data_IF_612487057156
#
_entry.id   IF_612487057156
#
_cell.length_a   1.000
_cell.length_b   1.000
_cell.length_c   1.000
_cell.angle_alpha   90.00
_cell.angle_beta   90.00
_cell.angle_gamma   90.00
#
_symmetry.space_group_name_H-M   'P 1'
#
loop_
_entity.id
_entity.type
_entity.pdbx_description
1 polymer ?
#
# COMPACT_ATOMS: atom_id res chain seq x y z
N UNK A 1 9.73 22.84 20.50
CA UNK A 1 9.45 21.83 21.51
C UNK A 1 8.23 20.85 20.86
N UNK A 2 8.59 19.56 21.00
CA UNK A 2 7.86 18.71 20.58
C UNK A 2 7.03 18.32 22.19
N UNK A 3 5.28 18.12 21.74
CA UNK A 3 4.63 18.14 23.31
C UNK A 3 4.59 16.40 23.45
N UNK A 4 5.65 16.13 24.24
CA UNK A 4 5.58 14.85 24.95
C UNK A 4 3.61 14.29 25.05
N UNK A 5 3.74 13.05 24.27
CA UNK A 5 2.65 12.56 24.72
C UNK A 5 2.32 11.62 26.04
N UNK A 6 1.06 12.31 26.44
CA UNK A 6 0.69 11.76 27.60
C UNK A 6 0.74 10.54 27.75
N UNK A 7 1.22 9.83 29.12
CA UNK A 7 1.50 8.32 29.72
C UNK A 7 0.23 8.26 29.82
N UNK A 8 -0.20 7.23 28.75
CA UNK A 8 -2.02 6.51 28.62
C UNK A 8 -2.59 5.73 29.98
N UNK A 9 -1.16 4.99 30.36
CA UNK A 9 -0.58 4.44 31.39
C UNK A 9 -0.79 4.72 32.91
N UNK A 10 -0.24 5.63 33.04
CA UNK A 10 -0.35 6.62 34.31
C UNK A 10 -1.56 7.30 34.39
N UNK A 11 -2.34 7.69 33.61
CA UNK A 11 -3.66 8.40 33.66
C UNK A 11 -4.78 7.57 34.08
N UNK A 12 -4.71 6.50 33.14
CA UNK A 12 -5.94 4.67 33.93
C UNK A 12 -5.44 4.94 35.17
N UNK A 13 -4.40 4.84 35.98
CA UNK A 13 -3.80 4.26 37.01
C UNK A 13 -3.98 5.69 37.82
N UNK A 14 -3.86 6.47 37.50
CA UNK A 14 -4.70 7.42 38.47
C UNK A 14 -6.54 7.86 38.32
N UNK A 15 -6.93 7.76 37.46
CA UNK A 15 -8.28 7.19 36.92
C UNK A 15 -9.01 6.66 38.54
N UNK A 16 -8.22 4.69 37.46
CA UNK A 16 -8.72 3.70 38.64
C UNK A 16 -8.06 3.84 40.40
N UNK A 17 -7.29 5.09 40.98
CA UNK A 17 -6.90 5.21 42.05
C UNK A 17 -8.32 5.89 42.54
N UNK A 18 -8.91 7.04 42.06
CA UNK A 18 -9.32 7.83 42.27
C UNK A 18 -11.24 6.88 42.41
N UNK A 19 -11.30 6.29 41.49
CA UNK A 19 -12.42 5.87 41.79
C UNK A 19 -12.23 5.00 43.26
N UNK A 20 -11.12 3.54 43.40
CA UNK A 20 -11.09 3.36 44.82
C UNK A 20 -11.04 4.01 45.77
N UNK A 21 -10.67 5.23 45.80
CA UNK A 21 -10.53 6.41 46.86
C UNK A 21 -12.00 6.81 47.40
N UNK A 22 -12.78 6.96 46.12
CA UNK A 22 -13.98 7.41 46.12
C UNK A 22 -15.03 6.87 46.66
N UNK A 23 -14.72 5.40 46.48
CA UNK A 23 -15.44 4.26 47.00
C UNK A 23 -14.93 3.73 48.33
N UNK A 24 -14.27 4.04 48.98
CA UNK A 24 -13.45 3.45 49.98
C UNK A 24 -14.27 4.64 51.18
N UNK A 25 -13.91 6.00 50.73
CA UNK A 25 -14.77 7.40 51.08
C UNK A 25 -16.46 7.60 51.44
N UNK A 26 -17.06 6.86 50.45
CA UNK A 26 -18.36 6.41 50.64
C UNK A 26 -18.77 5.63 51.55
N UNK A 27 -18.00 4.52 51.59
CA UNK A 27 -18.21 3.73 52.58
C UNK A 27 -17.74 3.89 53.74
N UNK A 28 -16.54 5.01 54.14
CA UNK A 28 -16.42 5.27 55.27
C UNK A 28 -17.80 6.35 55.72
N UNK A 29 -17.83 7.23 55.13
CA UNK A 29 -19.08 8.07 55.56
C UNK A 29 -20.17 7.58 55.57
N UNK A 30 -20.88 6.33 54.88
CA UNK A 30 -21.80 5.67 55.17
C UNK A 30 -22.13 4.98 56.95
N UNK A 31 -20.59 4.18 57.05
CA UNK A 31 -20.54 3.09 58.55
C UNK A 31 -20.66 4.61 59.43
N UNK A 32 -20.15 5.79 59.62
CA UNK A 32 -20.07 7.04 60.10
C UNK A 32 -21.24 7.29 60.48
N UNK A 33 -22.40 7.31 59.64
CA UNK A 33 -23.44 8.21 59.57
C UNK A 33 -24.27 6.79 60.10
N UNK A 34 -24.26 5.70 59.86
CA UNK A 34 -24.69 4.97 60.56
C UNK A 34 -24.48 4.56 62.03
N UNK A 35 -23.18 4.52 62.29
CA UNK A 35 -23.12 4.80 64.27
C UNK A 35 -23.41 5.80 64.72
N UNK A 36 -23.44 7.31 64.03
CA UNK A 36 -23.73 8.68 64.42
C UNK A 36 -25.16 8.63 65.19
N UNK A 37 -25.87 7.68 63.85
CA UNK A 37 -27.75 7.01 64.02
C UNK A 37 -27.53 6.31 65.67
N UNK A 38 -26.79 5.33 65.40
CA UNK A 38 -26.64 4.40 66.58
C UNK A 38 -26.63 5.40 67.95
N UNK A 39 -25.81 5.78 67.90
CA UNK A 39 -25.51 6.57 69.05
C UNK A 39 -27.00 7.55 69.97
N UNK A 40 -27.43 8.37 68.62
CA UNK A 40 -28.32 9.03 69.15
C UNK A 40 -29.59 8.24 69.61
N UNK A 41 -29.88 7.27 68.72
CA UNK A 41 -30.63 5.97 69.72
C UNK A 41 -30.75 5.79 70.93
N UNK A 42 -29.54 5.29 71.34
CA UNK A 42 -28.78 5.50 72.48
C UNK A 42 -28.97 6.06 73.40
N UNK A 43 -28.37 7.36 73.25
CA UNK A 43 -28.50 8.58 73.84
C UNK A 43 -30.15 9.28 74.13
N UNK A 44 -31.22 8.88 73.05
CA UNK A 44 -32.54 9.38 73.37
C UNK A 44 -33.23 8.17 74.20
N UNK A 45 -32.50 6.86 74.37
CA UNK A 45 -33.36 5.77 75.01
C UNK A 45 -32.44 5.88 76.84
N UNK A 46 -31.24 6.23 77.03
CA UNK A 46 -30.55 6.56 77.74
C UNK A 46 -31.32 7.52 78.65
N UNK A 47 -31.81 8.94 78.14
CA UNK A 47 -32.11 10.20 78.61
C UNK A 47 -34.15 9.71 79.37
N UNK A 48 -34.46 8.42 78.79
CA UNK A 48 -35.73 8.06 79.32
C UNK A 48 -35.52 7.26 80.08
N UNK A 49 -34.28 6.35 80.25
CA UNK A 49 -33.99 5.50 81.23
C UNK A 49 -34.09 6.29 82.61
N UNK A 50 -33.13 7.20 82.21
CA UNK A 50 -33.08 8.23 83.22
C UNK A 50 -33.92 9.12 84.08
N UNK A 51 -34.86 9.56 83.54
CA UNK A 51 -36.48 9.89 83.49
C UNK A 51 -37.05 8.78 84.77
N UNK A 52 -36.90 7.52 84.00
CA UNK A 52 -37.21 6.63 84.86
C UNK A 52 -37.31 6.31 86.03
N UNK A 53 -35.90 6.18 86.33
CA UNK A 53 -35.25 6.09 87.81
C UNK A 53 -35.50 6.99 89.30
N UNK A 54 -36.18 8.20 88.56
CA UNK A 54 -36.86 9.26 89.44
C UNK A 54 -37.70 8.83 90.98
N UNK A 55 -37.41 7.78 91.42
CA UNK A 55 -38.53 7.69 92.29
C UNK A 55 -37.35 6.37 93.34
N UNK A 56 -36.73 6.72 93.78
CA UNK A 56 -36.55 6.58 95.58
C UNK A 56 -34.92 7.33 96.04
N UNK A 57 -35.01 7.92 96.94
CA UNK A 57 -33.42 9.01 96.85
C UNK A 57 -32.63 8.09 98.14
N UNK A 58 -31.94 7.63 98.28
CA UNK A 58 -31.13 7.56 99.31
C UNK A 58 -29.61 7.33 98.86
N UNK A 59 -28.81 8.58 98.98
CA UNK A 59 -26.90 8.05 98.51
C UNK A 59 -26.44 7.43 97.64
N UNK A 60 -26.95 6.79 96.39
CA UNK A 60 -26.70 6.48 95.15
C UNK A 60 -26.61 7.59 94.07
N UNK A 61 -27.23 8.48 94.39
CA UNK A 61 -27.31 9.48 93.43
C UNK A 61 -26.72 10.47 92.74
N UNK A 62 -25.58 11.10 93.92
CA UNK A 62 -25.06 12.07 93.32
C UNK A 62 -23.80 11.81 93.05
N UNK A 63 -23.51 10.12 92.93
CA UNK A 63 -21.78 9.37 92.21
C UNK A 63 -22.69 8.88 90.58
N UNK A 64 -23.99 8.78 90.62
CA UNK A 64 -24.53 8.72 89.62
C UNK A 64 -24.75 9.78 88.19
N UNK A 65 -25.20 10.53 88.95
CA UNK A 65 -25.42 12.09 87.92
C UNK A 65 -24.34 12.63 88.11
N UNK A 66 -23.01 12.61 88.31
CA UNK A 66 -22.07 12.92 87.96
C UNK A 66 -21.80 12.08 86.49
N UNK A 67 -21.47 10.82 86.56
CA UNK A 67 -21.19 9.96 85.86
C UNK A 67 -22.17 10.00 84.46
N UNK A 68 -23.50 10.26 84.86
CA UNK A 68 -24.53 10.69 83.94
C UNK A 68 -24.15 11.95 83.28
N UNK A 69 -23.58 13.40 83.81
CA UNK A 69 -22.80 13.74 83.11
C UNK A 69 -21.73 13.81 82.18
N UNK A 70 -20.92 13.27 82.97
CA UNK A 70 -19.20 12.97 81.95
C UNK A 70 -19.76 12.00 80.82
N UNK A 71 -20.38 11.61 81.06
CA UNK A 71 -20.58 10.47 79.82
C UNK A 71 -21.70 11.06 79.19
N UNK A 72 -22.56 11.79 79.04
CA UNK A 72 -23.10 13.05 78.30
C UNK A 72 -22.35 14.07 77.54
N UNK A 73 -21.16 14.58 77.97
CA UNK A 73 -20.03 15.47 77.44
C UNK A 73 -19.40 14.70 76.99
N UNK A 74 -18.69 13.72 76.98
CA UNK A 74 -17.94 12.72 76.24
C UNK A 74 -19.09 12.16 75.29
N UNK A 75 -20.36 11.80 75.00
CA UNK A 75 -20.77 11.74 73.58
C UNK A 75 -20.97 12.64 73.19
N UNK A 76 -21.07 14.30 73.88
CA UNK A 76 -21.53 15.13 72.93
C UNK A 76 -20.10 15.70 72.04
N UNK A 77 -18.84 15.73 73.00
CA UNK A 77 -17.69 15.74 72.12
C UNK A 77 -17.51 14.72 70.91
N UNK A 78 -17.69 13.33 71.20
CA UNK A 78 -17.27 12.18 70.35
C UNK A 78 -18.46 12.59 68.90
N UNK A 79 -19.93 13.42 69.65
CA UNK A 79 -20.74 13.94 68.33
C UNK A 79 -19.76 14.80 67.26
N UNK A 80 -19.19 15.83 68.06
CA UNK A 80 -18.40 16.84 67.31
C UNK A 80 -17.76 16.39 66.99
N UNK A 81 -16.69 15.68 67.46
CA UNK A 81 -15.74 14.93 66.44
C UNK A 81 -16.28 14.02 65.20
N UNK A 82 -17.36 13.56 65.24
CA UNK A 82 -18.10 12.71 63.79
C UNK A 82 -18.34 13.52 63.08
N UNK A 83 -19.22 14.40 63.54
CA UNK A 83 -19.72 15.59 62.35
C UNK A 83 -18.40 16.04 61.56
N UNK A 84 -17.56 16.85 62.69
CA UNK A 84 -16.31 17.61 61.69
C UNK A 84 -15.54 16.37 60.64
N UNK A 85 -15.87 15.51 61.20
CA UNK A 85 -14.97 14.52 59.84
C UNK A 85 -16.09 14.26 58.93
N UNK A 86 -17.01 13.70 59.35
CA UNK A 86 -18.03 13.59 57.90
C UNK A 86 -17.99 14.95 57.05
N UNK A 87 -18.11 16.37 57.36
CA UNK A 87 -17.77 17.62 56.83
C UNK A 87 -16.46 17.68 56.32
N UNK A 88 -15.43 16.99 56.32
CA UNK A 88 -13.93 16.87 55.65
C UNK A 88 -14.19 15.65 54.43
N UNK A 89 -15.10 14.62 54.80
CA UNK A 89 -14.89 13.60 54.08
C UNK A 89 -15.66 14.09 52.75
N UNK A 90 -17.04 14.62 52.98
CA UNK A 90 -17.68 14.96 52.19
C UNK A 90 -17.45 16.36 51.57
N UNK A 91 -16.33 17.23 51.66
CA UNK A 91 -15.48 18.50 51.03
C UNK A 91 -14.46 17.48 50.03
N UNK A 92 -13.73 16.39 50.56
CA UNK A 92 -12.68 15.46 49.65
C UNK A 92 -13.50 14.60 48.64
N UNK A 93 -14.42 14.22 48.88
CA UNK A 93 -15.50 13.83 48.12
C UNK A 93 -15.52 14.29 46.74
N UNK A 94 -16.36 15.70 47.47
CA UNK A 94 -16.63 17.03 45.99
C UNK A 94 -15.52 17.01 45.38
N UNK A 95 -14.03 17.55 46.01
CA UNK A 95 -13.28 17.19 45.49
C UNK A 95 -12.56 16.39 44.55
N UNK A 96 -12.82 15.17 44.68
CA UNK A 96 -12.60 14.33 44.09
C UNK A 96 -13.49 13.81 42.89
N UNK A 97 -14.52 13.53 43.13
CA UNK A 97 -15.47 13.91 41.83
C UNK A 97 -15.25 14.67 40.76
N UNK A 98 -15.06 15.95 41.47
CA UNK A 98 -14.61 17.17 40.69
C UNK A 98 -13.63 17.03 39.70
N UNK A 99 -12.36 16.73 39.95
CA UNK A 99 -11.66 16.08 39.76
C UNK A 99 -11.52 14.53 38.48
N UNK A 100 -12.48 13.88 39.03
CA UNK A 100 -12.63 12.29 38.28
C UNK A 100 -13.96 13.11 36.89
N UNK A 101 -14.64 14.02 36.84
CA UNK A 101 -15.17 14.79 36.04
C UNK A 101 -14.58 15.31 35.02
N UNK A 102 -13.67 15.87 35.70
CA UNK A 102 -12.45 16.49 34.75
C UNK A 102 -11.49 15.59 33.57
N UNK A 103 -10.53 14.79 34.69
CA UNK A 103 -10.04 13.99 33.80
C UNK A 103 -11.11 13.04 32.94
N UNK A 104 -12.44 12.57 33.04
CA UNK A 104 -13.25 12.26 32.27
C UNK A 104 -13.56 12.79 30.88
N UNK A 105 -13.52 14.00 31.00
CA UNK A 105 -13.82 14.81 30.00
C UNK A 105 -12.31 14.96 28.90
N UNK A 106 -11.61 15.22 29.59
CA UNK A 106 -9.95 15.00 28.88
C UNK A 106 -10.24 14.18 27.99
N UNK A 107 -10.08 12.72 28.71
CA UNK A 107 -10.10 11.57 28.11
C UNK A 107 -11.41 11.17 26.30
N UNK A 108 -12.59 11.80 27.24
CA UNK A 108 -13.50 11.72 26.40
C UNK A 108 -13.15 12.82 24.88
N UNK A 109 -12.69 13.97 25.15
CA UNK A 109 -12.28 14.89 24.09
C UNK A 109 -11.01 14.28 22.92
N UNK A 110 -10.24 13.88 23.72
CA UNK A 110 -9.21 12.95 23.31
C UNK A 110 -9.60 11.70 22.55
N UNK A 111 -10.68 10.77 23.17
CA UNK A 111 -11.19 9.93 22.06
C UNK A 111 -12.23 10.39 20.85
N UNK A 112 -12.94 11.66 21.03
CA UNK A 112 -13.34 12.36 19.66
C UNK A 112 -12.40 12.76 18.92
N UNK A 113 -11.63 13.71 19.14
CA UNK A 113 -10.19 13.78 18.53
C UNK A 113 -9.47 12.29 17.83
N UNK A 114 -9.21 11.25 18.44
CA UNK A 114 -8.72 10.04 17.81
C UNK A 114 -9.84 9.79 16.10
N UNK A 115 -10.93 9.59 16.91
CA UNK A 115 -11.93 9.15 16.08
C UNK A 115 -11.79 9.96 15.12
N UNK A 116 -12.16 11.26 14.92
CA UNK A 116 -12.33 12.13 14.03
C UNK A 116 -11.06 12.01 12.96
N UNK A 117 -9.83 11.86 13.74
CA UNK A 117 -8.69 11.59 13.01
C UNK A 117 -8.93 9.85 12.11
N UNK A 118 -9.15 9.38 12.90
CA UNK A 118 -9.95 7.67 11.88
C UNK A 118 -10.63 8.15 11.15
N UNK A 119 -12.04 9.16 11.06
CA UNK A 119 -12.67 8.92 10.18
C UNK A 119 -11.94 9.90 9.18
N UNK A 120 -11.23 10.81 9.40
CA UNK A 120 -10.69 11.86 8.02
C UNK A 120 -9.17 10.69 7.49
N UNK A 121 -8.71 9.72 7.93
CA UNK A 121 -7.69 8.17 7.41
C UNK A 121 -9.01 7.92 6.38
N UNK A 122 -10.06 7.58 7.44
CA UNK A 122 -10.90 6.58 6.65
C UNK A 122 -11.56 6.99 5.47
N UNK A 123 -12.07 9.28 5.02
CA UNK A 123 -12.59 9.30 4.75
C UNK A 123 -11.62 10.51 3.61
N UNK A 124 -10.29 10.16 3.83
CA UNK A 124 -9.18 10.35 2.90
C UNK A 124 -9.33 9.11 1.74
N UNK A 125 -10.13 9.42 0.52
CA UNK A 125 -10.78 8.25 -0.56
C UNK A 125 -9.34 7.47 -0.19
N UNK A 126 -8.98 6.43 -0.23
CA UNK A 126 -7.78 5.42 -0.67
C UNK A 126 -7.84 5.81 -1.97
N UNK A 127 -7.41 6.45 -2.80
CA UNK A 127 -7.30 6.46 -4.35
C UNK A 127 -6.72 5.39 -4.63
N UNK A 128 -6.73 4.24 -4.24
CA UNK A 128 -6.12 2.70 -5.27
C UNK A 128 -7.54 3.11 -6.27
N UNK A 129 -7.32 3.36 -7.61
CA UNK A 129 -7.82 3.60 -8.50
C UNK A 129 -8.33 2.01 -8.96
N UNK A 130 -9.47 1.22 -8.93
CA UNK A 130 -9.24 -0.09 -8.94
C UNK A 130 -10.08 -0.14 -10.42
N UNK A 131 -8.92 -0.75 -11.55
CA UNK A 131 -9.17 -0.62 -12.90
C UNK A 131 -9.76 -2.32 -12.94
N UNK A 132 -10.18 -2.44 -13.44
CA UNK A 132 -10.80 -3.48 -14.08
C UNK A 132 -9.81 -4.35 -15.09
N UNK A 133 -9.26 -5.51 -15.31
CA UNK A 133 -8.82 -6.56 -15.90
C UNK A 133 -8.83 -5.91 -17.62
N UNK A 134 -10.48 -5.79 -17.78
CA UNK A 134 -11.02 -5.12 -19.16
C UNK A 134 -10.59 -3.62 -19.67
N UNK A 135 -10.42 -2.98 -18.89
CA UNK A 135 -9.84 -1.65 -19.01
C UNK A 135 -8.53 -1.75 -19.12
N UNK A 136 -7.06 -2.66 -18.41
CA UNK A 136 -5.71 -2.95 -18.62
C UNK A 136 -5.72 -3.42 -20.16
N UNK A 137 -6.34 -4.62 -20.25
CA UNK A 137 -6.73 -4.82 -22.29
C UNK A 137 -6.85 -4.31 -22.82
N UNK A 138 -7.84 -3.08 -22.76
CA UNK A 138 -8.31 -2.54 -23.47
C UNK A 138 -7.36 -1.60 -23.52
N UNK A 139 -6.62 -0.60 -22.49
CA UNK A 139 -5.47 -0.03 -22.60
C UNK A 139 -4.08 -0.34 -23.43
N UNK A 140 -4.12 -1.56 -23.25
CA UNK A 140 -2.85 -2.02 -23.97
C UNK A 140 -2.97 -2.25 -25.41
N UNK A 141 -4.68 -2.51 -26.01
CA UNK A 141 -4.99 -2.75 -27.14
C UNK A 141 -4.90 -1.67 -28.36
N UNK A 142 -5.40 -0.36 -27.64
CA UNK A 142 -5.45 1.14 -27.76
C UNK A 142 -3.62 1.59 -27.74
N UNK A 143 -3.17 1.00 -27.50
CA UNK A 143 -1.61 1.33 -27.45
C UNK A 143 -1.01 0.56 -28.41
N UNK A 144 -1.08 -0.85 -28.42
CA UNK A 144 -0.63 -1.02 -29.88
C UNK A 144 -1.05 -0.89 -31.37
N UNK A 145 -2.43 -0.50 -30.98
CA UNK A 145 -3.35 -0.33 -32.15
C UNK A 145 -2.49 1.57 -32.32
N UNK A 146 -2.28 2.70 -31.65
CA UNK A 146 -1.20 3.71 -32.30
C UNK A 146 -0.03 3.63 -32.31
N UNK A 147 0.65 2.64 -31.69
CA UNK A 147 1.76 2.42 -31.86
C UNK A 147 1.94 1.81 -33.29
N UNK A 148 0.59 0.80 -33.76
CA UNK A 148 1.14 0.42 -35.08
C UNK A 148 0.70 1.65 -36.33
N UNK A 149 -0.25 2.36 -35.82
CA UNK A 149 -0.84 3.57 -36.73
C UNK A 149 0.53 4.89 -36.48
N UNK A 150 0.89 5.45 -35.51
CA UNK A 150 2.81 5.61 -35.80
C UNK A 150 3.62 5.40 -36.24
N UNK A 151 4.08 3.86 -36.76
CA UNK A 151 4.96 3.19 -37.84
C UNK A 151 4.50 3.25 -38.91
N UNK A 152 3.39 3.19 -39.41
CA UNK A 152 2.75 3.30 -40.44
C UNK A 152 2.63 4.74 -41.00
N UNK A 153 2.43 5.62 -40.60
CA UNK A 153 2.32 6.57 -40.88
C UNK A 153 3.62 7.89 -40.85
N UNK A 154 4.19 8.04 -39.71
CA UNK A 154 5.43 8.41 -39.42
C UNK A 154 7.03 7.99 -39.91
N UNK A 155 7.09 6.32 -39.54
CA UNK A 155 8.13 5.90 -39.80
C UNK A 155 8.79 5.69 -41.00
N UNK A 156 9.66 5.20 -41.87
CA UNK A 156 10.43 4.69 -42.95
C UNK A 156 9.88 3.55 -42.67
N UNK A 157 9.69 2.60 -44.08
CA UNK A 157 9.11 1.31 -44.29
C UNK A 157 10.26 0.49 -45.09
N UNK A 158 11.24 1.17 -45.03
CA UNK A 158 12.88 0.58 -45.46
C UNK A 158 13.51 1.25 -44.57
N UNK A 159 14.99 0.84 -43.67
CA UNK A 159 16.18 1.35 -43.40
C UNK A 159 17.01 0.74 -44.28
N UNK A 160 18.16 1.40 -44.88
CA UNK A 160 19.50 1.28 -44.92
C UNK A 160 20.42 0.48 -44.27
N UNK A 161 20.85 -0.61 -45.15
CA UNK A 161 21.84 -1.82 -44.15
C UNK A 161 22.70 -0.65 -43.65
N UNK A 162 23.58 0.45 -43.36
CA UNK A 162 24.56 1.21 -42.99
C UNK A 162 23.80 2.03 -41.22
N UNK A 163 22.32 2.19 -41.73
CA UNK A 163 21.64 2.64 -40.47
C UNK A 163 21.28 1.72 -39.63
N UNK A 164 21.09 0.24 -39.61
CA UNK A 164 20.88 -1.08 -39.00
C UNK A 164 21.70 -0.83 -37.94
N UNK A 165 23.02 -0.23 -38.14
CA UNK A 165 24.41 -0.77 -37.30
C UNK A 165 24.27 0.55 -35.94
N UNK A 166 23.32 1.30 -36.61
CA UNK A 166 22.96 2.56 -35.09
C UNK A 166 23.41 2.15 -33.36
N UNK A 167 23.61 2.96 -33.16
CA UNK A 167 24.45 2.17 -31.70
C UNK A 167 23.01 2.33 -30.80
N UNK A 168 21.50 2.92 -31.01
CA UNK A 168 19.68 3.61 -31.19
C UNK A 168 19.53 1.84 -31.31
N UNK A 169 19.79 1.60 -32.20
CA UNK A 169 18.82 0.21 -33.09
C UNK A 169 19.28 -0.76 -32.03
N UNK A 170 20.95 -0.69 -32.31
CA UNK A 170 21.49 -2.00 -31.17
C UNK A 170 21.17 -1.94 -30.07
N UNK A 171 20.80 -0.93 -29.27
CA UNK A 171 20.32 -1.26 -28.06
C UNK A 171 18.95 -1.53 -27.76
N UNK A 172 17.70 -1.01 -29.40
CA UNK A 172 16.41 -1.16 -28.76
C UNK A 172 15.84 -2.67 -29.91
N UNK A 173 17.24 -3.50 -30.63
CA UNK A 173 16.48 -4.78 -31.26
C UNK A 173 17.77 -5.19 -30.82
N UNK A 174 17.13 -6.97 -30.91
CA UNK A 174 17.88 -8.15 -30.83
C UNK A 174 18.67 -7.98 -32.68
N UNK A 175 19.46 -8.44 -32.12
CA UNK A 175 20.49 -8.99 -34.19
C UNK A 175 19.68 -9.89 -35.12
N UNK A 176 18.53 -10.39 -34.80
CA UNK A 176 17.49 -11.63 -34.98
C UNK A 176 16.76 -10.64 -35.58
N UNK A 177 16.22 -9.79 -35.26
CA UNK A 177 15.35 -8.56 -35.57
C UNK A 177 15.66 -7.70 -36.53
N UNK A 178 16.93 -7.34 -36.64
CA UNK A 178 17.80 -6.06 -37.01
C UNK A 178 17.63 -6.65 -38.76
N UNK A 179 18.39 -7.46 -38.88
CA UNK A 179 18.21 -8.12 -40.54
C UNK A 179 17.36 -8.29 -40.88
N UNK A 180 15.96 -8.09 -40.20
CA UNK A 180 14.97 -7.99 -41.19
C UNK A 180 14.42 -6.37 -41.68
N UNK A 181 15.10 -5.42 -40.85
CA UNK A 181 14.88 -3.81 -41.21
C UNK A 181 15.33 -3.87 -43.06
N UNK A 182 15.89 -4.10 -43.41
CA UNK A 182 15.75 -3.92 -44.66
C UNK A 182 14.69 -4.35 -45.71
N UNK A 183 13.50 -5.07 -45.17
CA UNK A 183 12.72 -5.85 -46.04
C UNK A 183 11.16 -5.36 -45.46
N UNK A 184 10.83 -4.69 -46.69
CA UNK A 184 9.64 -3.87 -47.10
C UNK A 184 8.34 -4.27 -46.16
N UNK A 185 8.53 -5.43 -46.18
CA UNK A 185 7.08 -6.19 -45.41
C UNK A 185 7.57 -6.56 -43.72
N UNK A 186 8.76 -6.39 -43.25
CA UNK A 186 9.09 -7.26 -41.94
C UNK A 186 9.36 -5.52 -41.51
N UNK A 187 10.30 -4.87 -41.97
CA UNK A 187 10.51 -3.52 -41.61
C UNK A 187 9.45 -2.85 -40.57
N UNK A 188 8.14 -3.02 -40.82
CA UNK A 188 6.84 -2.02 -40.29
C UNK A 188 6.70 -2.91 -38.57
N UNK A 189 7.08 -4.26 -38.88
CA UNK A 189 6.93 -4.81 -37.19
C UNK A 189 7.98 -5.38 -36.52
N UNK A 190 9.29 -5.22 -37.17
CA UNK A 190 10.40 -4.62 -36.36
C UNK A 190 10.38 -3.32 -35.93
N UNK A 191 10.09 -2.16 -36.82
CA UNK A 191 9.94 -1.16 -36.25
C UNK A 191 8.87 -0.91 -34.70
N UNK A 192 8.34 -1.04 -35.33
CA UNK A 192 6.58 -1.71 -33.76
C UNK A 192 7.21 -2.06 -32.70
N UNK A 193 8.54 -3.39 -32.82
CA UNK A 193 9.42 -3.95 -31.68
C UNK A 193 10.20 -2.93 -30.86
N UNK A 194 10.81 -2.18 -31.83
CA UNK A 194 11.69 -1.03 -31.23
C UNK A 194 11.15 0.00 -30.55
N UNK A 195 10.23 0.51 -30.96
CA UNK A 195 9.21 1.08 -29.84
C UNK A 195 8.89 0.63 -28.81
N UNK A 196 8.17 -0.29 -28.90
CA UNK A 196 8.28 -1.58 -28.01
C UNK A 196 9.30 -1.80 -26.42
N UNK A 197 10.01 -1.99 -26.97
CA UNK A 197 11.69 -2.06 -26.64
C UNK A 197 11.71 -0.40 -25.88
N UNK A 198 11.62 0.24 -26.25
CA UNK A 198 12.18 2.03 -25.88
C UNK A 198 10.80 1.91 -24.37
N UNK A 199 9.46 2.15 -25.06
CA UNK A 199 8.36 2.03 -24.01
C UNK A 199 8.74 1.39 -23.10
N UNK A 200 8.85 0.32 -23.30
CA UNK A 200 9.37 -1.14 -22.33
C UNK A 200 10.80 -0.59 -21.22
N UNK A 201 11.50 -0.08 -21.89
CA UNK A 201 13.19 0.45 -20.80
C UNK A 201 12.79 1.70 -20.26
N UNK A 202 11.82 3.05 -20.74
CA UNK A 202 11.61 3.76 -20.27
C UNK A 202 10.64 4.28 -19.20
N UNK A 203 9.56 3.59 -19.60
CA UNK A 203 8.11 3.10 -18.74
C UNK A 203 7.70 2.79 -18.09
N UNK A 204 8.03 1.07 -18.42
CA UNK A 204 7.26 0.15 -17.80
C UNK A 204 8.16 -0.83 -16.93
N UNK A 205 9.51 -0.46 -16.91
CA UNK A 205 10.56 -1.12 -16.07
C UNK A 205 10.47 -0.42 -14.77
N UNK A 206 11.20 -1.31 -13.57
CA UNK A 206 11.13 -0.80 -12.68
C UNK A 206 11.74 0.32 -12.05
N UNK A 207 12.89 0.04 -12.93
CA UNK A 207 13.74 1.67 -12.88
C UNK A 207 13.84 3.02 -14.28
N UNK A 208 12.74 2.62 -14.83
CA UNK A 208 12.51 4.00 -15.70
C UNK A 208 12.23 4.61 -15.36
N UNK A 209 12.86 5.85 -16.10
CA UNK A 209 12.65 7.28 -16.10
C UNK A 209 11.41 7.82 -15.15
N UNK A 210 10.65 7.63 -16.18
CA UNK A 210 9.08 8.40 -16.04
C UNK A 210 8.44 7.68 -15.11
N UNK A 211 9.07 6.82 -14.28
CA UNK A 211 8.17 6.37 -13.04
C UNK A 211 8.86 6.77 -11.77
N UNK A 212 8.54 7.73 -11.45
CA UNK A 212 8.67 8.90 -10.13
C UNK A 212 10.18 9.07 -10.01
N UNK A 213 10.88 8.82 -10.72
CA UNK A 213 12.47 8.75 -11.34
C UNK A 213 13.26 8.67 -9.69
N UNK A 214 14.38 9.01 -9.66
CA UNK A 214 15.23 8.26 -8.39
C UNK A 214 14.42 7.63 -6.81
N UNK A 215 13.44 8.52 -6.58
CA UNK A 215 12.27 7.70 -5.60
C UNK A 215 11.31 6.78 -5.76
N UNK A 216 10.72 7.13 -7.38
CA UNK A 216 10.57 5.52 -7.75
C UNK A 216 11.25 4.53 -7.80
N UNK A 217 12.50 4.46 -7.91
CA UNK A 217 13.90 3.91 -7.69
C UNK A 217 13.67 2.84 -6.39
N UNK A 218 13.96 3.59 -5.26
CA UNK A 218 14.28 3.37 -3.99
C UNK A 218 13.02 2.81 -3.69
N UNK A 219 11.66 3.24 -3.68
CA UNK A 219 10.85 2.86 -3.62
C UNK A 219 10.29 1.70 -4.16
N UNK A 220 11.07 0.94 -5.21
CA UNK A 220 10.81 -0.43 -5.53
C UNK A 220 11.79 -1.61 -5.41
N UNK A 221 13.43 -0.99 -5.14
CA UNK A 221 14.14 -1.38 -3.90
C UNK A 221 13.73 -2.00 -3.02
N UNK A 222 13.16 -1.04 -2.17
CA UNK A 222 12.36 -0.77 -0.82
C UNK A 222 11.35 -2.13 -0.79
N UNK A 223 10.44 -1.99 -2.40
CA UNK A 223 9.09 -3.13 -1.96
C UNK A 223 9.98 -4.51 -2.64
N UNK A 224 10.83 -4.64 -3.34
CA UNK A 224 11.51 -5.88 -3.38
C UNK A 224 12.28 -6.63 -2.32
N UNK A 225 12.97 -5.87 -1.50
CA UNK A 225 13.76 -6.00 -0.50
C UNK A 225 12.82 -6.96 1.09
N UNK A 226 11.19 -6.11 0.98
CA UNK A 226 10.18 -6.15 1.90
C UNK A 226 9.57 -7.19 0.97
N UNK A 227 9.60 -7.68 -0.21
CA UNK A 227 8.63 -8.98 -0.44
C UNK A 227 9.59 -10.17 -0.47
N UNK A 228 11.08 -9.82 -0.59
CA UNK A 228 11.73 -10.80 -0.41
C UNK A 228 11.99 -11.57 1.05
N UNK A 229 11.29 -10.80 2.43
CA UNK A 229 11.59 -10.64 3.14
C UNK A 229 10.87 -11.70 3.92
N UNK A 230 9.18 -10.96 3.44
CA UNK A 230 7.95 -11.80 3.80
C UNK A 230 8.27 -13.66 2.91
N UNK A 231 9.21 -13.50 1.78
CA UNK A 231 9.19 -15.06 1.02
C UNK A 231 10.13 -15.69 1.46
N UNK A 232 11.34 -15.58 2.50
CA UNK A 232 12.46 -15.84 3.25
C UNK A 232 11.23 -16.39 4.56
N UNK A 233 10.42 -15.79 5.01
CA UNK A 233 10.07 -16.01 6.83
C UNK A 233 9.33 -17.21 5.63
N UNK A 234 8.55 -17.29 4.72
CA UNK A 234 7.32 -17.97 4.19
C UNK A 234 7.98 -19.62 3.94
N UNK A 235 9.83 -19.47 3.89
CA UNK A 235 9.70 -21.14 3.65
C UNK A 235 10.30 -22.09 5.43
N UNK A 236 9.70 -21.25 6.09
CA UNK A 236 10.37 -21.70 7.60
C UNK A 236 8.67 -21.70 8.68
N UNK A 237 7.64 -20.70 8.03
CA UNK A 237 6.25 -21.27 8.89
C UNK A 237 4.92 -20.61 7.72
N UNK A 238 4.19 -21.12 7.68
CA UNK A 238 2.54 -20.61 7.27
C UNK A 238 2.44 -18.97 7.43
N UNK A 239 3.00 -18.41 7.01
CA UNK A 239 2.77 -17.05 7.07
C UNK A 239 1.29 -16.45 6.19
N UNK A 240 0.46 -16.21 6.97
CA UNK A 240 -1.06 -16.02 7.00
C UNK A 240 -0.80 -15.07 5.36
N UNK A 241 -1.65 -15.79 4.49
CA UNK A 241 -2.39 -14.91 3.00
C UNK A 241 -2.42 -13.70 3.37
N UNK A 242 -2.92 -13.15 4.58
CA UNK A 242 -3.06 -11.75 5.04
C UNK A 242 -1.54 -10.40 5.08
N UNK A 243 -0.52 -11.05 5.18
CA UNK A 243 0.44 -10.55 4.97
C UNK A 243 0.74 -10.27 4.15
N UNK A 244 0.66 -10.97 2.92
CA UNK A 244 0.83 -10.70 1.50
C UNK A 244 -0.36 -9.32 1.45
N UNK A 245 -1.38 -9.80 1.50
CA UNK A 245 -2.31 -9.08 1.31
C UNK A 245 -2.49 -7.33 1.82
N UNK A 246 -1.68 -7.13 2.95
CA UNK A 246 -1.36 -5.83 4.03
C UNK A 246 0.08 -5.37 3.19
N UNK A 247 0.59 -6.03 2.39
CA UNK A 247 2.15 -5.45 2.07
C UNK A 247 1.67 -4.97 0.51
N UNK A 248 0.68 -5.47 -0.24
CA UNK A 248 0.11 -5.03 -1.72
C UNK A 248 -0.85 -3.80 -1.51
N UNK A 249 -1.15 -3.86 0.05
CA UNK A 249 -2.19 -2.52 -0.18
C UNK A 249 -1.05 -1.45 0.50
N UNK A 250 -0.14 -1.61 1.15
CA UNK A 250 0.60 -0.71 2.11
C UNK A 250 1.65 -0.10 0.73
N UNK A 251 1.80 -1.44 -0.64
CA UNK A 251 2.84 -0.85 -1.91
C UNK A 251 1.29 -0.13 -2.78
N UNK A 252 0.31 -0.27 -2.79
CA UNK A 252 -0.79 0.76 -3.78
C UNK A 252 -0.66 1.85 -3.65
N UNK A 253 -0.71 1.89 -2.31
CA UNK A 253 -0.86 3.53 -1.46
C UNK A 253 0.50 4.28 -1.19
N UNK A 254 1.11 3.78 -1.46
CA UNK A 254 2.69 4.57 -1.17
C UNK A 254 3.19 4.83 -3.51
N UNK A 255 2.72 4.03 -3.96
CA UNK A 255 2.29 4.61 -5.61
C UNK A 255 1.50 5.38 -5.56
N UNK A 256 0.37 5.23 -5.04
CA UNK A 256 -0.68 5.89 -5.50
C UNK A 256 -0.60 7.90 -4.92
N UNK A 257 0.41 7.22 -3.34
CA UNK A 257 1.04 8.82 -2.68
C UNK A 257 2.19 9.63 -3.65
N UNK A 258 3.30 8.78 -4.49
CA UNK A 258 4.06 9.11 -5.18
C UNK A 258 3.28 9.89 -6.66
N UNK A 259 2.54 8.96 -7.23
CA UNK A 259 2.18 9.40 -8.48
C UNK A 259 1.42 10.61 -7.98
N UNK A 260 0.99 11.11 -6.95
CA UNK A 260 0.32 12.63 -6.44
C UNK A 260 0.77 13.90 -6.23
N UNK A 261 2.21 13.09 -5.79
CA UNK A 261 3.66 14.47 -5.02
C UNK A 261 4.04 14.56 -6.43
N UNK A 262 4.03 13.88 -7.29
CA UNK A 262 4.85 14.47 -8.47
C UNK A 262 4.56 15.24 -9.88
N UNK A 263 5.24 16.03 -10.58
CA UNK A 263 4.86 16.82 -11.67
C UNK A 263 5.32 16.06 -12.67
N UNK A 264 4.06 15.09 -13.35
CA UNK A 264 4.19 14.31 -14.29
C UNK A 264 4.45 15.05 -15.44
N UNK A 265 3.93 16.16 -15.75
CA UNK A 265 4.06 16.71 -16.86
C UNK A 265 5.39 16.99 -17.44
N UNK A 266 5.88 18.01 -16.37
CA UNK A 266 7.35 17.93 -16.36
C UNK A 266 8.45 16.75 -16.88
N UNK A 267 8.06 15.41 -16.37
CA UNK A 267 8.77 14.32 -16.36
C UNK A 267 8.33 13.44 -17.87
N UNK A 268 7.10 13.62 -18.50
CA UNK A 268 6.41 13.28 -19.71
C UNK A 268 7.01 14.36 -20.86
N UNK A 269 7.40 15.01 -20.52
CA UNK A 269 8.49 16.34 -21.64
C UNK A 269 9.22 15.93 -22.13
N UNK A 270 10.10 16.21 -20.62
CA UNK A 270 11.31 15.27 -20.79
C UNK A 270 11.69 14.04 -21.42
N UNK A 271 11.02 13.22 -21.58
CA UNK A 271 10.60 11.84 -22.17
C UNK A 271 10.20 12.07 -23.52
N UNK A 272 9.39 12.78 -23.78
CA UNK A 272 8.98 13.08 -25.43
C UNK A 272 10.75 13.27 -26.05
N UNK A 273 10.85 14.42 -25.28
CA UNK A 273 12.51 15.35 -25.49
C UNK A 273 13.22 13.66 -26.11
N UNK A 274 13.64 13.59 -25.27
CA UNK A 274 15.10 11.48 -25.13
C UNK A 274 14.10 11.02 -26.00
N UNK A 275 12.79 10.84 -26.56
CA UNK A 275 12.35 9.92 -27.64
C UNK A 275 12.62 9.87 -28.77
N UNK A 276 12.22 11.67 -28.81
CA UNK A 276 12.60 12.33 -30.05
C UNK A 276 14.08 12.14 -30.60
N UNK A 277 14.81 12.81 -29.60
CA UNK A 277 16.50 12.84 -30.04
C UNK A 277 16.84 11.35 -30.79
N UNK A 278 16.42 10.46 -29.71
CA UNK A 278 17.16 9.26 -29.74
C UNK A 278 16.67 8.10 -30.66
N UNK A 279 14.99 8.01 -30.43
CA UNK A 279 14.54 7.08 -31.56
C UNK A 279 14.09 7.79 -32.91
N UNK A 280 13.59 8.51 -32.70
CA UNK A 280 12.84 9.70 -34.32
C UNK A 280 14.36 9.95 -35.29
N UNK A 281 14.82 10.54 -34.54
CA UNK A 281 16.27 10.87 -35.63
C UNK A 281 16.85 9.60 -36.31
N UNK A 282 16.88 8.66 -35.97
CA UNK A 282 17.19 7.07 -36.63
C UNK A 282 15.97 7.22 -37.72
N UNK A 283 14.54 7.03 -37.06
CA UNK A 283 13.35 6.20 -37.21
C UNK A 283 12.27 6.94 -38.02
N UNK A 284 12.04 8.11 -38.30
CA UNK A 284 11.32 8.85 -38.41
C UNK A 284 11.39 8.97 -39.91
N UNK A 285 10.76 9.41 -40.47
CA UNK A 285 10.64 10.49 -41.80
C UNK A 285 11.08 11.93 -41.59
N UNK A 286 10.30 12.20 -41.24
CA UNK A 286 11.15 13.65 -40.56
C UNK A 286 10.61 13.75 -39.13
N UNK A 287 11.97 13.71 -38.05
CA UNK A 287 11.61 13.74 -36.58
C UNK A 287 11.23 15.13 -36.24
N UNK A 288 11.19 16.22 -36.47
CA UNK A 288 10.70 17.55 -36.13
C UNK A 288 9.55 17.75 -37.10
N UNK A 289 8.90 17.22 -37.47
CA UNK A 289 7.82 17.30 -37.92
C UNK A 289 6.39 16.92 -36.73
N UNK A 290 6.03 18.23 -35.85
CA UNK A 290 5.01 18.23 -35.50
C UNK A 290 4.41 17.23 -34.68
N UNK A 291 3.43 16.91 -35.92
CA UNK A 291 2.09 15.69 -35.85
C UNK A 291 3.03 14.59 -35.81
N UNK A 292 4.35 14.08 -36.12
CA UNK A 292 5.15 12.79 -35.41
C UNK A 292 5.48 13.11 -34.15
N UNK A 293 5.51 14.46 -33.30
CA UNK A 293 6.24 14.49 -32.27
C UNK A 293 4.91 14.79 -30.95
N UNK A 294 3.04 15.10 -31.50
CA UNK A 294 2.16 14.94 -30.90
C UNK A 294 1.62 13.48 -30.78
N UNK A 295 1.70 12.75 -31.66
CA UNK A 295 1.62 11.07 -32.25
C UNK A 295 2.13 10.11 -30.64
N UNK A 296 3.45 10.75 -31.13
CA UNK A 296 4.74 10.08 -30.33
C UNK A 296 4.38 10.66 -28.74
N UNK A 297 3.97 11.64 -28.04
CA UNK A 297 3.33 12.41 -27.08
C UNK A 297 2.19 11.23 -26.66
N UNK A 298 1.40 11.24 -27.64
CA UNK A 298 -0.13 10.30 -27.29
C UNK A 298 0.34 8.56 -26.76
N UNK A 299 0.80 8.45 -27.60
CA UNK A 299 2.09 6.74 -26.99
C UNK A 299 2.40 7.07 -25.56
N UNK A 300 3.63 7.82 -25.21
CA UNK A 300 4.24 8.07 -24.30
C UNK A 300 2.93 8.25 -23.02
N UNK A 301 1.94 8.71 -23.40
CA UNK A 301 0.77 9.34 -22.30
C UNK A 301 0.33 8.47 -22.01
N UNK A 302 -0.15 7.19 -22.70
CA UNK A 302 -1.03 6.43 -22.92
C UNK A 302 -0.42 5.44 -21.93
N UNK A 303 0.80 5.03 -22.55
CA UNK A 303 1.91 3.83 -21.66
C UNK A 303 2.39 4.37 -20.15
N UNK A 304 2.29 5.59 -19.88
CA UNK A 304 2.71 6.00 -18.44
C UNK A 304 1.59 5.83 -17.78
N UNK A 305 0.14 5.98 -18.38
CA UNK A 305 -1.16 6.04 -17.99
C UNK A 305 -1.40 4.89 -17.74
N UNK A 306 -1.29 3.96 -18.35
CA UNK A 306 -1.33 2.06 -18.25
C UNK A 306 -0.26 1.89 -17.22
N UNK A 307 1.02 2.17 -16.97
CA UNK A 307 2.01 1.72 -15.81
C UNK A 307 1.68 2.11 -14.49
N UNK A 308 0.77 3.34 -14.52
CA UNK A 308 0.26 4.02 -13.44
C UNK A 308 -1.02 3.25 -12.76
N UNK A 309 -1.83 2.91 -13.86
CA UNK A 309 -3.01 1.44 -13.28
C UNK A 309 -2.18 0.51 -13.07
N UNK A 310 -1.21 -0.18 -13.57
CA UNK A 310 -0.57 -1.62 -13.09
C UNK A 310 0.01 -1.69 -11.83
N UNK A 311 0.58 -0.45 -11.54
CA UNK A 311 1.27 0.01 -10.07
C UNK A 311 0.71 0.65 -8.94
N UNK A 312 -0.20 1.31 -8.92
CA UNK A 312 -1.59 1.89 -8.29
C UNK A 312 -2.67 0.46 -7.88
N UNK A 313 -2.71 -0.22 -8.37
CA UNK A 313 -3.42 -1.91 -8.61
C UNK A 313 -2.78 -2.82 -6.87
N UNK A 314 -3.87 -2.86 -6.50
CA UNK A 314 -3.42 -4.23 -4.89
C UNK A 314 -2.36 -5.48 -6.00
N UNK A 315 -3.33 -5.68 -6.92
CA UNK A 315 -2.73 -6.34 -7.79
C UNK A 315 -1.23 -6.25 -8.52
N UNK A 316 -0.50 -7.73 -8.32
CA UNK A 316 1.02 -7.38 -8.92
C UNK A 316 0.87 -7.78 -10.17
N UNK A 317 1.44 -6.77 -11.16
CA UNK A 317 1.60 -6.87 -12.40
C UNK A 317 3.06 -6.38 -12.84
N UNK A 318 3.10 -7.58 -14.08
CA UNK A 318 4.22 -7.74 -14.79
C UNK A 318 4.15 -7.47 -16.29
N UNK A 319 4.51 -6.39 -16.99
CA UNK A 319 5.06 -6.59 -18.67
C UNK A 319 5.98 -7.14 -18.66
N UNK A 320 6.23 -7.81 -19.73
CA UNK A 320 7.19 -8.44 -20.04
C UNK A 320 7.45 -8.24 -21.80
N UNK A 321 8.39 -8.07 -22.04
CA UNK A 321 8.91 -8.66 -23.80
C UNK A 321 9.55 -9.82 -24.49
N UNK A 322 10.39 -10.59 -23.42
CA UNK A 322 10.89 -12.02 -23.62
C UNK A 322 9.98 -13.11 -22.72
N UNK A 323 10.90 -14.11 -22.59
CA UNK A 323 10.62 -15.41 -21.45
C UNK A 323 11.54 -14.84 -20.17
N UNK A 324 10.41 -14.15 -19.20
CA UNK A 324 10.25 -14.28 -17.43
C UNK A 324 11.35 -13.05 -17.22
N UNK A 325 10.86 -12.08 -16.21
CA UNK A 325 11.44 -10.99 -15.87
C UNK A 325 13.11 -11.06 -14.83
N UNK A 326 13.78 -12.36 -14.94
CA UNK A 326 14.44 -12.66 -14.46
C UNK A 326 15.93 -13.16 -14.82
N UNK A 327 15.48 -13.41 -16.21
CA UNK A 327 16.87 -13.58 -17.32
C UNK A 327 17.13 -12.54 -17.30
N UNK A 328 18.63 -12.53 -17.26
CA UNK A 328 19.48 -11.59 -18.46
C UNK A 328 19.81 -12.42 -19.40
N UNK A 329 18.50 -12.48 -20.25
CA UNK A 329 18.96 -12.77 -21.55
C UNK A 329 19.49 -11.86 -22.53
N UNK A 330 20.36 -12.01 -22.88
CA UNK A 330 21.07 -11.28 -23.96
C UNK A 330 20.38 -11.37 -25.24
N UNK A 331 20.34 -9.94 -25.98
CA UNK A 331 19.51 -9.29 -27.29
C UNK A 331 20.05 -10.31 -28.34
N UNK A 332 20.80 -11.84 -28.23
CA UNK A 332 21.55 -11.95 -28.93
C UNK A 332 20.78 -13.73 -29.38
N UNK A 333 19.47 -13.81 -28.08
CA UNK A 333 18.71 -15.67 -28.38
C UNK A 333 17.48 -15.07 -29.28
N UNK A 334 17.75 -16.30 -29.93
CA UNK A 334 16.75 -17.26 -30.52
C UNK A 334 16.13 -17.96 -29.49
N UNK A 335 14.42 -18.12 -29.10
CA UNK A 335 13.99 -18.85 -28.30
C UNK A 335 12.75 -19.79 -28.26
N UNK A 336 12.03 -20.64 -27.97
CA UNK A 336 11.20 -21.56 -28.52
C UNK A 336 10.20 -20.44 -28.17
N UNK A 337 9.17 -20.85 -28.91
CA UNK A 337 7.44 -19.95 -28.61
C UNK A 337 7.30 -21.01 -27.66
N UNK A 338 6.11 -20.45 -26.45
CA UNK A 338 5.83 -20.16 -25.44
C UNK A 338 4.39 -20.41 -25.85
N UNK A 339 3.31 -21.14 -26.50
CA UNK A 339 2.00 -20.71 -26.43
C UNK A 339 1.23 -20.42 -25.27
N UNK A 340 1.76 -20.63 -24.07
CA UNK A 340 0.61 -20.12 -22.88
C UNK A 340 0.54 -18.72 -22.25
N UNK A 341 2.03 -18.12 -23.24
CA UNK A 341 2.28 -16.76 -22.94
C UNK A 341 2.69 -15.53 -24.15
N UNK A 342 2.79 -16.47 -25.17
CA UNK A 342 3.18 -15.95 -26.43
C UNK A 342 1.99 -16.47 -27.53
N UNK A 343 1.97 -15.41 -28.56
CA UNK A 343 1.23 -15.66 -29.57
C UNK A 343 1.92 -15.05 -30.90
N UNK A 344 2.37 -15.30 -31.92
CA UNK A 344 2.43 -15.06 -33.56
C UNK A 344 2.46 -14.02 -33.97
N UNK A 345 3.01 -13.30 -34.49
CA UNK A 345 2.47 -11.64 -34.87
C UNK A 345 1.64 -12.18 -36.14
N UNK A 346 0.32 -11.53 -35.78
CA UNK A 346 -1.05 -11.51 -36.88
C UNK A 346 -1.01 -11.05 -37.88
N UNK A 347 -1.35 -11.78 -39.06
CA UNK A 347 -0.73 -12.29 -40.45
C UNK A 347 0.44 -12.41 -41.01
N UNK A 348 0.97 -12.75 -39.91
CA UNK A 348 2.10 -13.99 -40.34
C UNK A 348 1.79 -15.35 -40.77
N UNK A 349 2.61 -15.88 -41.57
CA UNK A 349 2.15 -17.75 -41.86
C UNK A 349 3.04 -18.02 -40.52
N UNK A 350 2.22 -18.81 -39.50
CA UNK A 350 3.30 -19.49 -38.48
C UNK A 350 3.90 -20.55 -39.44
N UNK A 351 5.64 -20.76 -38.88
CA UNK A 351 5.92 -21.75 -39.79
C UNK A 351 4.84 -23.30 -39.54
N UNK A 352 5.19 -23.88 -40.77
CA UNK A 352 4.15 -25.05 -40.70
C UNK A 352 4.96 -25.97 -39.81
N UNK A 353 4.28 -26.68 -38.24
CA UNK A 353 5.16 -27.55 -37.54
C UNK A 353 5.25 -28.91 -38.48
N UNK A 354 6.79 -29.12 -38.50
CA UNK A 354 7.05 -30.06 -39.35
C UNK A 354 6.46 -31.49 -39.46
N UNK A 355 5.94 -32.25 -40.00
CA UNK A 355 4.93 -33.17 -39.97
C UNK A 355 5.19 -34.42 -38.78
N UNK A 356 6.66 -34.23 -37.85
CA UNK A 356 6.48 -35.22 -36.68
C UNK A 356 6.38 -34.32 -35.76
N UNK A 357 5.89 -33.04 -35.80
CA UNK A 357 5.38 -32.38 -34.48
C UNK A 357 6.87 -31.99 -33.37
N UNK A 358 8.14 -32.46 -33.91
CA UNK A 358 9.66 -32.79 -33.10
C UNK A 358 10.12 -30.74 -33.18
N UNK A 359 10.19 -30.31 -33.96
CA UNK A 359 10.62 -29.01 -33.79
C UNK A 359 9.80 -27.54 -33.17
N UNK A 360 10.68 -27.13 -32.37
CA UNK A 360 9.89 -25.88 -31.47
C UNK A 360 10.14 -24.96 -32.55
N UNK A 361 9.16 -24.22 -33.04
CA UNK A 361 8.80 -22.72 -33.70
C UNK A 361 9.65 -21.91 -32.29
N UNK A 362 10.60 -20.91 -33.61
CA UNK A 362 12.00 -20.36 -33.02
C UNK A 362 11.45 -18.96 -33.09
N UNK A 363 11.46 -18.38 -31.94
CA UNK A 363 10.82 -16.87 -32.04
C UNK A 363 12.42 -15.54 -32.19
N UNK A 364 12.62 -14.96 -33.03
CA UNK A 364 13.27 -14.13 -33.58
C UNK A 364 13.48 -12.55 -32.59
N UNK A 365 12.26 -12.52 -32.01
CA UNK A 365 12.39 -11.17 -30.60
C UNK A 365 10.23 -10.96 -30.12
N UNK A 366 10.20 -10.16 -29.68
CA UNK A 366 8.82 -9.65 -29.64
C UNK A 366 8.67 -8.62 -30.19
N UNK A 367 7.21 -8.23 -30.29
CA UNK A 367 6.96 -7.09 -31.31
C UNK A 367 5.70 -6.19 -30.53
N UNK A 368 5.28 -6.85 -29.31
CA UNK A 368 4.51 -6.24 -28.58
C UNK A 368 4.80 -6.50 -27.15
N UNK A 369 4.50 -6.71 -25.71
CA UNK A 369 4.30 -7.17 -24.65
C UNK A 369 3.48 -7.71 -24.54
N UNK A 370 3.54 -8.63 -23.49
CA UNK A 370 2.31 -9.50 -22.51
C UNK A 370 2.60 -8.73 -21.49
N UNK A 371 1.63 -9.41 -20.73
CA UNK A 371 1.02 -8.67 -19.06
C UNK A 371 0.75 -10.06 -18.22
N UNK A 372 1.43 -10.38 -17.51
CA UNK A 372 1.32 -11.35 -15.83
C UNK A 372 0.41 -10.58 -14.81
N UNK A 373 -0.69 -11.49 -14.83
CA UNK A 373 -1.07 -11.11 -13.30
C UNK A 373 -1.12 -11.65 -12.16
N UNK A 374 -0.84 -11.23 -10.72
CA UNK A 374 -0.71 -11.98 -9.73
C UNK A 374 -1.31 -11.50 -8.49
N UNK A 375 -2.21 -12.39 -7.77
CA UNK A 375 -3.21 -11.90 -6.69
C UNK A 375 -4.58 -11.11 -7.81
N UNK A 376 -5.77 -10.79 -6.95
CA UNK A 376 -6.81 -9.90 -7.22
C UNK A 376 -6.88 -8.24 -7.34
N UNK A 377 -7.54 -7.59 -7.54
CA UNK A 377 -7.46 -6.36 -7.36
C UNK A 377 -8.11 -5.72 -6.36
N UNK A 378 -8.80 -6.72 -5.56
CA UNK A 378 -9.46 -6.52 -3.49
C UNK A 378 -8.40 -6.74 -2.95
N UNK A 379 -6.79 -7.74 -3.38
CA UNK A 379 -5.52 -8.04 -2.55
C UNK A 379 -5.96 -9.13 -1.92
N UNK A 380 -6.36 -10.06 -3.05
CA UNK A 380 -6.36 -11.64 -2.30
C UNK A 380 -5.97 -12.83 -3.55
N UNK A 381 -5.51 -13.58 -3.08
CA UNK A 381 -5.40 -14.85 -3.85
C UNK A 381 -3.73 -14.51 -4.94
N UNK A 382 -2.87 -14.53 -3.78
CA UNK A 382 -1.71 -14.18 -4.25
C UNK A 382 -0.72 -15.03 -4.62
N UNK A 383 -1.04 -16.29 -4.57
CA UNK A 383 -0.77 -18.03 -5.17
C UNK A 383 -0.58 -17.73 -6.40
N UNK A 384 -2.11 -17.13 -7.07
CA UNK A 384 -2.23 -17.61 -7.80
C UNK A 384 -1.61 -16.33 -9.53
N UNK A 385 -0.64 -17.06 -10.70
CA UNK A 385 -0.62 -16.41 -11.34
C UNK A 385 -1.47 -16.59 -12.59
N UNK A 386 -1.39 -15.92 -13.46
CA UNK A 386 -2.37 -14.98 -14.56
C UNK A 386 -1.51 -14.82 -16.00
N UNK A 387 -1.97 -15.29 -17.00
CA UNK A 387 -1.58 -14.22 -18.42
C UNK A 387 -3.02 -13.55 -18.32
N UNK A 388 -2.54 -12.23 -18.52
CA UNK A 388 -3.87 -11.16 -18.76
C UNK A 388 -3.65 -10.75 -20.41
N UNK A 389 -2.31 -11.06 -21.52
CA UNK A 389 -2.39 -10.89 -22.15
C UNK A 389 -0.87 -11.22 -23.00
N UNK A 390 -1.20 -12.10 -23.72
CA UNK A 390 0.02 -12.91 -24.35
C UNK A 390 0.98 -11.84 -24.95
N UNK A 391 2.21 -12.05 -24.92
CA UNK A 391 3.10 -11.43 -25.99
C UNK A 391 3.48 -11.31 -27.61
N UNK A 392 2.93 -10.52 -28.15
CA UNK A 392 3.11 -10.96 -29.51
C UNK A 392 4.86 -11.04 -30.36
N UNK A 393 5.04 -12.15 -30.71
CA UNK A 393 6.21 -12.61 -31.54
C UNK A 393 6.40 -12.73 -32.59
N UNK A 394 7.49 -12.20 -33.26
CA UNK A 394 7.97 -12.26 -34.57
C UNK A 394 8.86 -14.20 -34.80
N UNK A 395 8.49 -14.73 -35.72
CA UNK A 395 8.60 -16.21 -35.63
C UNK A 395 9.23 -16.22 -36.69
N UNK A 396 10.23 -16.75 -37.16
CA UNK A 396 11.41 -17.02 -37.53
C UNK A 396 10.74 -18.88 -38.63
N UNK A 397 10.54 -18.36 -40.04
CA UNK A 397 10.80 -19.80 -41.07
C UNK A 397 12.44 -20.76 -40.95
N UNK A 398 11.87 -21.40 -41.09
CA UNK A 398 12.91 -22.48 -40.89
C UNK A 398 13.97 -22.08 -42.32
N UNK A 399 13.94 -22.00 -43.30
CA UNK A 399 14.43 -21.52 -44.77
C UNK A 399 15.58 -19.85 -44.11
N UNK A 400 15.52 -19.96 -43.20
CA UNK A 400 16.03 -18.28 -42.59
C UNK A 400 17.30 -18.78 -41.45
N UNK A 401 16.64 -20.23 -41.28
CA UNK A 401 17.99 -20.84 -40.49
C UNK A 401 18.75 -21.84 -41.49
N UNK A 402 19.29 -21.74 -42.63
CA UNK A 402 19.75 -22.77 -43.53
C UNK A 402 20.83 -21.70 -43.99
N UNK A 403 20.45 -20.52 -44.31
CA UNK A 403 21.86 -19.60 -44.72
C UNK A 403 22.97 -19.53 -43.44
N UNK A 404 22.82 -20.48 -42.70
CA UNK A 404 23.90 -20.86 -41.55
C UNK A 404 24.89 -22.34 -41.90
N UNK A 405 24.10 -23.29 -43.18
CA UNK A 405 24.93 -24.78 -43.25
C UNK A 405 25.61 -24.48 -44.33
N UNK A 406 25.35 -23.47 -45.16
CA UNK A 406 26.02 -23.13 -46.38
C UNK A 406 27.08 -22.00 -46.79
N UNK A 407 28.01 -21.65 -45.67
CA UNK A 407 29.22 -21.15 -46.06
C UNK A 407 30.23 -22.29 -45.29
N UNK A 408 29.87 -22.95 -45.75
CA UNK A 408 31.43 -24.29 -45.72
C UNK A 408 32.53 -24.07 -46.82
N UNK A 409 33.61 -23.17 -45.99
CA UNK A 409 34.59 -23.06 -46.73
C UNK A 409 34.86 -24.28 -47.42
N UNK A 410 34.62 -24.81 -49.09
CA UNK A 410 35.21 -25.30 -49.82
C UNK A 410 35.46 -24.78 -51.56
N UNK A 411 36.66 -24.25 -51.77
CA UNK A 411 36.99 -24.25 -53.20
C UNK A 411 36.91 -23.25 -53.92
N UNK A 412 37.89 -22.16 -53.45
CA UNK A 412 38.81 -21.41 -54.83
C UNK A 412 39.66 -20.52 -53.95
#
# INVERSE_FOLDING_TARGET
>A
MEPQAPDWRAVLAKIQSYRDVIQDKASEVHELKAENQSLKEQLSSSARTASSWALDPRNMFSRHHVQIEDSDQDIEDTEAKYKTRIQALEESLRHYEKRFTKHRKVIQEQADELQQLRNLIQQEPSRYQKVSDNEIKNGLSQLKFLVRQFVQNHLRHSISGDAVHSSTLTRLLPLSMRRHLPSANLCPVVLEAAIWSYLYSGIFQYHADLWAGPLGVQFCDTMQKVSNAIKTSNQNTEVSETTYAEFNEWRARGVSFLLSSLDFDAGLHRTVIQFRDTVLVVLAKDHRDQATIEAAKEILLLAARLNNWLRSSKAQFTVFLTHLPNAQCPLTTLFPLDPEIMEPYRNLPTPPQGNDGSEPVIVAGAVSPGIHKRGTADGKKYDQRMVLVNAEVLCLHQADQWGRKGSGVQDL
#
